data_IF_977702173385
#
_entry.id   IF_977702173385
#
_cell.length_a   1.000
_cell.length_b   1.000
_cell.length_c   1.000
_cell.angle_alpha   90.00
_cell.angle_beta   90.00
_cell.angle_gamma   90.00
#
_symmetry.space_group_name_H-M   'P 1'
#
loop_
_entity.id
_entity.type
_entity.pdbx_description
1 polymer ?
#
# COMPACT_ATOMS: atom_id res chain seq x y z
N UNK A 1 -8.06 22.06 11.24
CA UNK A 1 -8.18 20.37 10.78
C UNK A 1 -7.14 19.86 10.80
N UNK A 2 -6.83 18.92 11.04
CA UNK A 2 -5.92 17.62 10.84
C UNK A 2 -5.51 17.38 10.00
N UNK A 3 -4.69 17.59 8.97
CA UNK A 3 -4.42 16.87 8.01
C UNK A 3 -4.09 15.55 8.41
N UNK A 4 -5.12 14.96 8.06
CA UNK A 4 -4.75 13.30 7.66
C UNK A 4 -4.29 12.92 6.84
N UNK A 5 -2.77 13.13 5.97
CA UNK A 5 -1.60 12.76 5.17
C UNK A 5 -1.51 11.09 5.34
N UNK A 6 -2.29 10.72 4.17
CA UNK A 6 -1.97 9.29 4.30
C UNK A 6 -0.67 8.74 4.27
N UNK A 7 -0.84 7.78 4.86
CA UNK A 7 0.76 6.91 5.46
C UNK A 7 1.13 6.81 3.97
N UNK A 8 2.25 7.16 3.83
CA UNK A 8 3.05 6.75 2.81
C UNK A 8 4.74 6.06 2.53
N UNK A 9 4.36 5.11 1.70
CA UNK A 9 6.23 4.91 1.91
C UNK A 9 6.38 4.65 1.04
N UNK A 10 7.50 4.73 -0.09
CA UNK A 10 8.32 4.99 -1.72
C UNK A 10 9.36 3.57 -1.23
N UNK A 11 9.59 3.17 -2.71
CA UNK A 11 10.60 1.88 -2.96
C UNK A 11 10.61 2.26 -4.42
N UNK A 12 12.19 2.07 -4.70
CA UNK A 12 12.42 2.47 -6.26
C UNK A 12 12.86 0.82 -6.16
N UNK A 13 12.27 0.61 -7.50
CA UNK A 13 12.30 -0.71 -7.72
C UNK A 13 12.04 -1.01 -9.58
N UNK A 14 12.98 -1.59 -10.30
CA UNK A 14 13.31 -1.29 -11.84
C UNK A 14 13.93 -0.19 -12.24
N UNK A 15 14.08 0.58 -11.31
CA UNK A 15 14.69 2.02 -11.91
C UNK A 15 13.01 2.96 -11.90
N UNK A 16 11.89 2.17 -11.54
CA UNK A 16 10.60 3.11 -11.36
C UNK A 16 10.42 3.36 -9.16
N UNK A 17 9.89 4.37 -9.69
CA UNK A 17 9.76 4.96 -8.16
C UNK A 17 7.97 4.44 -7.79
N UNK A 18 8.04 3.69 -6.88
CA UNK A 18 6.52 3.13 -6.06
C UNK A 18 6.38 3.52 -5.24
N UNK A 19 5.03 4.10 -5.08
CA UNK A 19 4.92 4.37 -3.41
C UNK A 19 3.65 3.58 -3.34
N UNK A 20 3.22 3.76 -1.81
CA UNK A 20 2.02 2.87 -1.40
C UNK A 20 1.63 3.89 -0.63
N UNK A 21 0.18 4.36 -0.58
CA UNK A 21 -0.23 5.62 0.41
C UNK A 21 -1.70 4.77 1.00
N UNK A 22 -1.99 4.91 2.34
CA UNK A 22 -2.83 4.09 3.10
C UNK A 22 -3.78 5.70 3.75
N UNK A 23 -5.07 5.59 3.81
CA UNK A 23 -5.65 6.32 4.38
C UNK A 23 -6.19 5.89 5.39
N UNK A 24 -5.97 6.30 6.55
CA UNK A 24 -6.15 6.02 7.93
C UNK A 24 -7.89 6.04 8.36
N UNK A 25 -8.41 7.62 7.85
CA UNK A 25 -9.41 7.75 7.40
C UNK A 25 -10.85 7.21 6.72
N UNK A 26 -10.14 6.54 5.73
CA UNK A 26 -11.20 6.32 4.72
C UNK A 26 -11.07 5.01 4.10
N UNK A 27 -9.81 4.04 5.06
CA UNK A 27 -9.12 2.95 4.81
C UNK A 27 -8.64 2.73 3.11
N UNK A 28 -8.78 3.38 2.52
CA UNK A 28 -8.65 3.63 1.05
C UNK A 28 -6.93 3.33 0.93
N UNK A 29 -6.13 2.54 0.00
CA UNK A 29 -4.77 1.71 -0.13
C UNK A 29 -4.68 2.66 -1.98
N UNK A 30 -3.83 2.91 -1.92
CA UNK A 30 -3.50 3.69 -3.32
C UNK A 30 -1.89 3.33 -3.66
N UNK A 31 -1.31 2.48 -4.89
CA UNK A 31 -0.18 2.80 -5.10
C UNK A 31 -0.14 3.65 -6.53
N UNK A 32 0.71 4.11 -6.76
CA UNK A 32 1.32 4.83 -7.79
C UNK A 32 2.55 4.42 -7.73
N UNK A 33 2.70 4.56 -9.19
CA UNK A 33 4.32 4.72 -9.96
C UNK A 33 4.37 5.58 -11.18
N UNK A 34 5.83 6.62 -10.46
CA UNK A 34 6.28 8.20 -10.79
C UNK A 34 4.74 9.02 -10.44
N UNK A 35 4.34 8.74 -9.71
CA UNK A 35 2.54 9.46 -9.10
C UNK A 35 1.48 9.29 -10.15
N UNK A 36 1.73 8.66 -11.31
CA UNK A 36 0.76 8.27 -11.72
C UNK A 36 -0.03 6.91 -10.92
N UNK A 37 -1.41 6.50 -10.56
CA UNK A 37 -2.24 5.74 -9.87
C UNK A 37 -2.15 3.78 -10.67
N UNK A 38 -1.17 2.88 -10.38
CA UNK A 38 -1.31 1.79 -10.63
C UNK A 38 -2.32 0.99 -10.49
N UNK A 39 -2.16 1.05 -9.02
CA UNK A 39 -3.81 0.46 -8.29
C UNK A 39 -4.48 1.21 -6.85
N UNK A 40 -5.56 0.79 -7.06
CA UNK A 40 -6.38 1.34 -6.17
C UNK A 40 -7.62 0.26 -4.90
N UNK A 41 -7.25 0.23 -4.33
CA UNK A 41 -8.34 -0.03 -3.21
C UNK A 41 -9.33 0.40 -2.32
N UNK A 42 -10.12 0.45 -2.06
CA UNK A 42 -11.18 0.42 -0.92
C UNK A 42 -11.32 -0.53 -0.32
N UNK A 43 -11.78 -0.50 1.61
CA UNK A 43 -12.09 -1.74 2.39
C UNK A 43 -13.40 -2.64 1.10
N UNK A 44 -13.28 -3.81 1.50
CA UNK A 44 -11.80 -4.52 2.83
C UNK A 44 -11.30 -4.82 1.46
N UNK A 45 -10.83 -4.54 0.91
CA UNK A 45 -9.83 -5.17 -0.36
C UNK A 45 -8.43 -4.96 0.22
N UNK A 46 -8.62 -3.45 0.28
CA UNK A 46 -7.20 -2.53 0.88
C UNK A 46 -6.96 -3.40 2.05
N UNK A 47 -7.61 -3.72 3.25
CA UNK A 47 -7.53 -4.60 4.38
C UNK A 47 -6.96 -5.45 4.47
N UNK A 48 -7.75 -6.44 3.57
CA UNK A 48 -7.09 -7.63 2.50
C UNK A 48 -5.68 -7.83 2.52
N UNK A 49 -5.55 -6.97 1.16
CA UNK A 49 -4.41 -7.07 1.03
C UNK A 49 -2.67 -6.52 1.76
N UNK A 50 -3.84 -5.84 2.59
CA UNK A 50 -2.25 -5.36 3.47
C UNK A 50 -1.85 -6.23 4.66
N UNK A 51 -3.17 -7.00 5.45
CA UNK A 51 -3.30 -8.19 6.65
C UNK A 51 -2.57 -9.20 5.78
N UNK A 52 -2.57 -9.42 4.31
CA UNK A 52 -1.58 -10.31 3.63
C UNK A 52 -0.38 -10.37 4.11
N UNK A 53 0.20 -9.56 3.78
CA UNK A 53 1.48 -9.16 4.07
C UNK A 53 1.78 -9.00 5.65
N UNK A 54 1.03 -8.72 5.95
CA UNK A 54 1.15 -8.09 7.63
C UNK A 54 1.53 -9.32 8.75
N UNK A 55 1.77 -10.51 7.97
CA UNK A 55 0.86 -11.78 9.23
C UNK A 55 0.04 -11.56 10.15
N UNK A 56 -0.65 -11.35 9.39
CA UNK A 56 -2.43 -11.24 10.56
C UNK A 56 -2.24 -10.31 11.48
N UNK A 57 -0.88 -9.48 11.63
CA UNK A 57 -1.17 -8.29 12.70
C UNK A 57 -1.63 -7.47 12.12
N UNK A 58 -2.64 -6.48 13.13
CA UNK A 58 -3.58 -5.56 12.82
C UNK A 58 -4.47 -5.92 11.71
N UNK A 59 -4.85 -6.72 11.14
CA UNK A 59 -5.99 -6.64 10.49
C UNK A 59 -6.13 -6.11 8.94
N UNK A 60 -4.92 -5.42 9.00
CA UNK A 60 -4.87 -4.15 7.95
C UNK A 60 -5.21 -3.23 7.82
N UNK A 61 -5.99 -2.64 9.23
CA UNK A 61 -6.52 -1.47 9.70
C UNK A 61 -5.83 -0.32 10.15
N UNK A 62 -4.64 -0.91 10.64
CA UNK A 62 -3.66 0.18 11.17
C UNK A 62 -2.21 -0.54 10.68
N UNK A 63 -1.87 -0.30 9.08
CA UNK A 63 -0.41 -0.79 8.94
C UNK A 63 0.65 0.07 9.04
N UNK A 64 1.66 -0.32 9.26
CA UNK A 64 2.79 0.34 9.78
C UNK A 64 3.55 0.32 8.41
N UNK A 65 4.59 1.62 8.32
CA UNK A 65 5.27 1.68 7.15
C UNK A 65 5.57 0.25 7.06
N UNK A 66 6.55 -0.58 7.77
CA UNK A 66 6.75 -2.07 7.18
C UNK A 66 6.13 -3.17 6.55
N UNK A 67 4.61 -3.13 6.80
CA UNK A 67 3.54 -3.90 6.19
C UNK A 67 3.54 -3.01 5.10
N UNK A 68 3.28 -2.02 4.61
CA UNK A 68 2.96 -0.75 3.63
C UNK A 68 4.09 -1.50 2.48
N UNK A 69 5.84 -1.18 3.40
CA UNK A 69 6.65 -1.78 2.37
C UNK A 69 6.57 -3.21 1.48
N UNK A 70 6.26 -4.20 2.69
CA UNK A 70 5.95 -5.25 2.47
C UNK A 70 4.98 -5.53 1.51
N UNK A 71 3.84 -4.79 1.18
CA UNK A 71 2.91 -5.06 0.54
C UNK A 71 3.42 -4.16 -1.24
N UNK A 72 3.66 -3.59 -0.98
CA UNK A 72 5.02 -2.96 -2.11
C UNK A 72 5.74 -4.04 -2.68
N UNK A 73 6.19 -4.12 -1.90
CA UNK A 73 7.28 -5.53 -2.69
C UNK A 73 6.32 -7.03 -2.93
N UNK A 74 5.26 -7.19 -2.55
CA UNK A 74 4.67 -8.13 -2.98
C UNK A 74 3.90 -8.04 -4.37
N UNK A 75 3.27 -6.50 -4.49
CA UNK A 75 2.10 -6.27 -5.34
C UNK A 75 3.12 -6.26 -6.81
N UNK A 76 4.58 -5.65 -6.12
CA UNK A 76 5.58 -5.58 -7.88
C UNK A 76 5.94 -6.94 -8.30
N UNK A 77 6.16 -7.82 -7.26
CA UNK A 77 6.02 -9.58 -7.50
C UNK A 77 5.10 -10.41 -8.56
N UNK A 78 4.19 -9.76 -7.89
CA UNK A 78 2.50 -9.95 -8.49
C UNK A 78 2.42 -9.74 -10.19
N UNK A 79 2.93 -8.21 -10.09
CA UNK A 79 2.76 -7.85 -11.52
C UNK A 79 3.96 -7.85 -12.58
N UNK A 80 5.30 -8.77 -12.12
CA UNK A 80 5.78 -9.35 -12.64
C UNK A 80 5.68 -10.15 -13.59
N UNK A 81 4.66 -11.15 -13.11
CA UNK A 81 4.46 -12.90 -12.85
C UNK A 81 2.76 -12.92 -14.02
N UNK A 82 2.01 -11.55 -14.08
CA UNK A 82 1.41 -11.41 -15.02
C UNK A 82 1.92 -11.10 -16.46
#
# INVERSE_FOLDING_TARGET
MLRNDPRRVTAQIDGAVISAEYSELTGQLCLRQDGAVLREWFPPHSWIAIASVAGARHWGTRPTDEDLRALLRNEMTLLRTQ
#
